data_IF_305808435134
#
_entry.id   IF_305808435134
#
_cell.length_a   1.000
_cell.length_b   1.000
_cell.length_c   1.000
_cell.angle_alpha   90.00
_cell.angle_beta   90.00
_cell.angle_gamma   90.00
#
_symmetry.space_group_name_H-M   'P 1'
#
loop_
_entity.id
_entity.type
_entity.pdbx_description
1 polymer ?
#
# COMPACT_ATOMS: atom_id res chain seq x y z
N UNK A 1 -34.12 -3.09 -1.21
CA UNK A 1 -33.26 -2.54 -0.23
C UNK A 1 -32.80 -1.15 -1.28
N UNK A 2 -32.27 -0.29 -0.26
CA UNK A 2 -32.10 0.69 -1.53
C UNK A 2 -30.74 1.39 -0.40
N UNK A 3 -29.72 1.49 -1.17
CA UNK A 3 -28.07 1.38 -0.67
C UNK A 3 -27.18 2.82 -1.22
N UNK A 4 -26.75 3.67 -0.20
CA UNK A 4 -25.99 4.55 -0.70
C UNK A 4 -24.62 3.75 -0.14
N UNK A 5 -23.95 4.38 -1.41
CA UNK A 5 -22.49 4.35 -1.20
C UNK A 5 -21.62 5.58 -1.08
N UNK A 6 -20.80 6.23 -0.30
CA UNK A 6 -20.12 7.14 -0.04
C UNK A 6 -18.17 6.73 -0.29
N UNK A 7 -17.96 7.90 -1.28
CA UNK A 7 -16.98 7.23 -2.16
C UNK A 7 -16.45 6.42 -3.11
N UNK A 8 -17.54 6.03 -3.83
CA UNK A 8 -18.02 4.82 -4.20
C UNK A 8 -17.75 5.03 -5.86
N UNK A 9 -17.35 6.02 -6.24
CA UNK A 9 -16.20 5.81 -7.50
C UNK A 9 -14.77 4.83 -7.35
N UNK A 10 -14.76 4.79 -6.06
CA UNK A 10 -13.62 3.87 -5.86
C UNK A 10 -12.97 2.90 -6.60
N UNK A 11 -12.13 2.43 -7.07
CA UNK A 11 -12.11 0.86 -7.78
C UNK A 11 -12.53 -0.52 -6.83
N UNK A 12 -11.99 -0.25 -5.55
CA UNK A 12 -12.45 -1.11 -4.74
C UNK A 12 -14.39 -1.03 -4.49
N UNK A 13 -15.00 -0.01 -4.74
CA UNK A 13 -16.57 -0.11 -4.87
C UNK A 13 -16.91 -0.15 -5.89
N UNK A 14 -16.39 -0.22 -7.30
CA UNK A 14 -16.87 0.07 -8.20
C UNK A 14 -16.55 -1.35 -9.17
N UNK A 15 -15.42 -2.47 -8.71
CA UNK A 15 -15.29 -3.54 -9.18
C UNK A 15 -15.61 -4.42 -7.71
N UNK A 16 -15.75 -4.08 -6.63
CA UNK A 16 -16.39 -4.75 -5.53
C UNK A 16 -17.63 -5.10 -4.99
N UNK A 17 -17.96 -3.70 -4.01
CA UNK A 17 -18.82 -3.43 -3.48
C UNK A 17 -20.03 -3.81 -4.18
N UNK A 18 -20.62 -2.53 -5.31
CA UNK A 18 -21.68 -1.84 -6.33
C UNK A 18 -22.12 -3.78 -6.93
N UNK A 19 -21.11 -4.33 -7.73
CA UNK A 19 -21.61 -5.43 -8.52
C UNK A 19 -22.20 -6.49 -7.78
N UNK A 20 -21.79 -6.97 -6.13
CA UNK A 20 -22.52 -7.59 -5.45
C UNK A 20 -23.69 -7.51 -4.94
N UNK A 21 -23.59 -6.20 -4.29
CA UNK A 21 -24.78 -5.17 -3.77
C UNK A 21 -26.24 -5.93 -4.90
N UNK A 22 -25.30 -5.44 -6.63
CA UNK A 22 -26.52 -5.87 -7.56
C UNK A 22 -26.63 -6.96 -7.61
N UNK A 23 -25.72 -8.48 -7.38
CA UNK A 23 -26.52 -9.82 -7.59
C UNK A 23 -27.72 -9.88 -6.12
N UNK A 24 -28.26 -9.47 -5.69
CA UNK A 24 -28.92 -9.46 -4.98
C UNK A 24 -30.38 -9.39 -5.51
N UNK A 25 -31.19 -10.11 -5.55
CA UNK A 25 -32.59 -9.39 -5.93
C UNK A 25 -33.41 -8.91 -5.62
N UNK A 26 -33.14 -8.46 -3.88
CA UNK A 26 -33.73 -7.26 -3.25
C UNK A 26 -32.97 -6.19 -3.75
N UNK A 27 -32.16 -6.07 -4.29
CA UNK A 27 -31.73 -4.66 -4.16
C UNK A 27 -32.67 -3.62 -5.29
N UNK A 28 -33.40 -2.83 -4.79
CA UNK A 28 -34.00 -1.92 -6.10
C UNK A 28 -33.22 -0.97 -6.72
N UNK A 29 -32.16 -0.22 -5.36
CA UNK A 29 -31.48 1.41 -5.99
C UNK A 29 -30.01 1.21 -5.34
N UNK A 30 -28.98 1.36 -6.15
CA UNK A 30 -28.04 1.72 -5.30
C UNK A 30 -27.43 3.28 -6.07
N UNK A 31 -27.49 4.22 -4.84
CA UNK A 31 -26.83 5.25 -5.40
C UNK A 31 -25.25 5.51 -4.56
N UNK A 32 -24.71 5.88 -5.49
CA UNK A 32 -23.13 6.25 -5.40
C UNK A 32 -23.24 7.51 -5.16
N UNK A 33 -22.75 8.36 -3.97
CA UNK A 33 -22.11 9.54 -3.47
C UNK A 33 -20.84 9.99 -3.43
N UNK A 34 -20.37 10.70 -4.06
CA UNK A 34 -18.65 10.68 -4.76
C UNK A 34 -18.40 12.52 -5.28
N UNK A 35 -17.53 12.86 -4.67
CA UNK A 35 -16.96 14.35 -4.91
C UNK A 35 -16.27 14.79 -6.28
N UNK A 36 -15.78 13.25 -6.80
CA UNK A 36 -15.09 13.02 -8.25
C UNK A 36 -13.94 13.65 -8.23
N UNK A 37 -13.33 13.51 -7.09
CA UNK A 37 -11.39 14.30 -7.28
C UNK A 37 -10.78 13.34 -7.12
N UNK A 38 -11.25 12.02 -7.22
CA UNK A 38 -10.06 10.67 -7.64
C UNK A 38 -10.80 10.03 -8.73
N UNK A 39 -11.83 10.47 -9.31
CA UNK A 39 -11.65 10.08 -10.84
C UNK A 39 -11.27 10.10 -11.80
N UNK A 40 -10.23 8.92 -12.13
CA UNK A 40 -9.71 8.82 -13.39
C UNK A 40 -10.58 7.91 -14.19
N UNK A 41 -10.66 8.51 -15.34
CA UNK A 41 -12.15 8.43 -16.47
C UNK A 41 -12.07 6.91 -16.82
N UNK A 42 -12.43 6.09 -16.19
CA UNK A 42 -12.11 4.72 -16.77
C UNK A 42 -14.21 4.69 -15.85
N UNK A 43 -14.20 3.88 -17.86
CA UNK A 43 -15.70 3.59 -17.56
C UNK A 43 -16.34 2.09 -16.98
N UNK A 44 -16.66 2.11 -16.14
CA UNK A 44 -17.13 0.73 -15.38
C UNK A 44 -18.62 0.27 -15.76
N UNK A 45 -18.36 -1.17 -16.37
CA UNK A 45 -19.86 -1.48 -16.84
C UNK A 45 -20.84 -1.43 -15.91
N UNK A 46 -20.71 -1.25 -14.31
CA UNK A 46 -21.32 -1.61 -13.45
C UNK A 46 -22.32 -0.23 -12.87
N UNK A 47 -22.09 1.16 -13.86
CA UNK A 47 -22.24 2.23 -13.71
C UNK A 47 -23.71 2.25 -14.90
N UNK A 48 -23.59 1.51 -15.81
CA UNK A 48 -24.82 1.40 -16.88
C UNK A 48 -25.97 0.62 -16.17
N UNK A 49 -26.16 0.12 -15.27
CA UNK A 49 -26.65 -0.55 -14.41
C UNK A 49 -28.23 0.39 -14.12
N UNK A 50 -29.33 0.28 -14.69
CA UNK A 50 -30.19 0.58 -14.62
C UNK A 50 -30.76 1.25 -12.95
N UNK A 51 -30.15 0.30 -12.31
CA UNK A 51 -30.62 0.08 -10.71
C UNK A 51 -29.39 1.26 -10.00
N UNK A 52 -28.43 1.65 -10.10
CA UNK A 52 -27.52 2.52 -9.99
C UNK A 52 -27.68 3.87 -11.23
N UNK A 53 -27.15 4.84 -9.74
CA UNK A 53 -27.48 6.30 -10.10
C UNK A 53 -25.67 6.89 -9.10
N UNK A 54 -26.03 7.89 -9.70
CA UNK A 54 -24.38 8.84 -9.73
C UNK A 54 -24.93 10.19 -8.83
N UNK A 55 -24.46 10.72 -7.57
CA UNK A 55 -24.63 11.52 -7.09
C UNK A 55 -23.59 12.56 -6.70
N UNK A 56 -23.00 13.08 -7.70
CA UNK A 56 -21.48 14.00 -7.46
C UNK A 56 -21.98 15.38 -6.52
N UNK A 57 -20.98 15.15 -5.44
CA UNK A 57 -21.24 15.64 -3.89
C UNK A 57 -20.17 15.62 -3.07
N UNK A 58 -19.75 16.74 -2.20
CA UNK A 58 -19.04 16.07 -1.25
C UNK A 58 -19.64 16.03 0.13
N UNK A 59 -19.33 15.03 0.72
CA UNK A 59 -20.14 14.71 2.22
C UNK A 59 -19.99 16.14 2.89
N UNK A 60 -19.24 17.59 2.47
CA UNK A 60 -19.45 18.63 3.29
C UNK A 60 -21.08 19.55 3.21
N UNK A 61 -21.43 18.98 2.01
CA UNK A 61 -22.69 19.01 1.25
C UNK A 61 -24.34 18.60 1.90
N UNK A 62 -24.38 19.02 3.39
CA UNK A 62 -25.17 18.62 4.27
C UNK A 62 -26.39 18.32 3.75
N UNK A 63 -27.27 19.64 3.28
CA UNK A 63 -28.42 19.58 2.29
C UNK A 63 -28.33 18.59 0.98
N UNK A 64 -27.30 18.57 0.76
CA UNK A 64 -27.34 17.45 -0.56
C UNK A 64 -27.95 15.85 -0.03
N UNK A 65 -26.92 15.60 0.90
CA UNK A 65 -26.99 14.46 1.26
C UNK A 65 -28.05 14.04 2.44
N UNK A 66 -28.78 14.94 2.74
CA UNK A 66 -29.99 15.15 3.49
C UNK A 66 -30.81 14.52 2.23
N UNK A 67 -31.40 15.32 1.47
CA UNK A 67 -31.94 15.20 0.40
C UNK A 67 -31.48 13.65 -0.46
N UNK A 68 -30.52 13.54 -0.90
CA UNK A 68 -29.99 12.11 -1.21
C UNK A 68 -30.62 11.05 -0.28
N UNK A 69 -30.64 11.27 1.33
CA UNK A 69 -31.20 10.20 1.99
C UNK A 69 -32.91 10.10 1.65
N UNK A 70 -33.47 11.05 1.52
CA UNK A 70 -34.77 11.52 1.63
C UNK A 70 -35.71 10.93 0.20
N UNK A 71 -34.90 11.22 -0.84
CA UNK A 71 -35.39 11.24 -1.79
C UNK A 71 -35.17 9.63 -2.42
N UNK A 72 -34.25 9.32 -1.92
CA UNK A 72 -33.81 7.67 -2.65
C UNK A 72 -34.39 6.85 -1.59
N UNK A 73 -35.65 6.80 -0.30
CA UNK A 73 -35.59 6.24 0.74
C UNK A 73 -34.52 5.39 1.31
N UNK A 74 -33.17 5.86 1.28
CA UNK A 74 -32.21 4.64 1.65
C UNK A 74 -32.37 3.89 2.66
N UNK A 75 -32.09 2.73 2.87
CA UNK A 75 -32.01 1.62 3.79
C UNK A 75 -30.38 1.15 4.12
N UNK A 76 -29.73 1.34 3.10
CA UNK A 76 -28.41 0.92 3.97
C UNK A 76 -27.51 1.88 3.55
N UNK A 77 -26.40 2.07 3.93
CA UNK A 77 -24.84 3.02 3.95
C UNK A 77 -23.59 2.05 4.31
N UNK A 78 -23.16 2.09 2.82
CA UNK A 78 -21.89 2.04 3.26
C UNK A 78 -20.53 3.36 2.37
N UNK A 79 -19.83 3.49 3.67
CA UNK A 79 -18.94 4.56 3.87
C UNK A 79 -17.24 3.51 3.54
N UNK A 80 -17.15 4.07 2.32
CA UNK A 80 -15.79 3.68 1.54
C UNK A 80 -14.85 5.62 1.09
N UNK A 81 -15.44 6.57 2.11
CA UNK A 81 -15.52 7.77 1.79
C UNK A 81 -13.42 7.90 2.97
N UNK A 82 -13.31 7.03 3.66
CA UNK A 82 -12.04 7.36 4.73
C UNK A 82 -11.09 6.15 3.77
N UNK A 83 -11.31 5.69 2.63
CA UNK A 83 -10.36 4.92 2.13
C UNK A 83 -9.91 5.56 0.54
N UNK A 84 -10.86 6.80 0.37
CA UNK A 84 -10.34 7.19 -0.68
C UNK A 84 -9.80 8.49 -0.87
N UNK A 85 -8.75 8.88 0.08
CA UNK A 85 -8.16 9.94 0.64
C UNK A 85 -6.97 10.07 -0.70
N UNK A 86 -7.00 11.40 -1.46
CA UNK A 86 -6.22 11.58 -2.27
C UNK A 86 -4.50 11.20 -1.86
N UNK A 87 -3.47 10.17 -2.40
CA UNK A 87 -2.04 10.59 -2.64
C UNK A 87 -1.56 11.71 -1.77
N UNK A 88 -2.16 12.48 -2.46
CA UNK A 88 -1.03 14.62 -2.32
C UNK A 88 -1.77 14.97 -0.85
N UNK A 89 -3.20 14.47 -0.53
CA UNK A 89 -4.07 15.35 0.82
C UNK A 89 -2.87 15.54 1.94
N UNK A 90 -2.79 16.55 2.19
CA UNK A 90 -2.70 16.67 3.73
C UNK A 90 -2.77 16.01 4.57
N UNK A 91 -2.80 15.55 5.71
CA UNK A 91 -2.91 15.14 7.11
C UNK A 91 -4.47 15.24 7.55
N UNK A 92 -4.37 16.79 7.71
CA UNK A 92 -5.27 17.70 8.38
C UNK A 92 -6.35 17.64 7.21
N UNK A 93 -6.19 17.21 6.09
CA UNK A 93 -7.12 17.59 4.72
C UNK A 93 -8.03 15.78 5.12
N UNK A 94 -6.79 15.07 5.08
CA UNK A 94 -7.68 13.22 5.16
C UNK A 94 -8.12 13.39 6.27
N UNK A 95 -7.59 14.01 7.96
CA UNK A 95 -8.01 13.82 8.99
C UNK A 95 -9.69 14.53 8.95
N UNK A 96 -9.49 15.71 8.26
CA UNK A 96 -10.79 16.82 7.84
C UNK A 96 -12.35 16.07 6.99
N UNK A 97 -11.40 15.02 6.14
CA UNK A 97 -12.85 14.47 5.30
C UNK A 97 -13.51 13.41 5.79
N UNK A 98 -11.95 12.53 6.63
CA UNK A 98 -12.37 11.06 7.35
C UNK A 98 -13.37 11.61 8.48
N UNK A 99 -13.26 12.53 9.50
CA UNK A 99 -13.95 13.14 10.41
C UNK A 99 -15.14 13.67 10.37
N UNK A 100 -14.76 15.15 9.45
CA UNK A 100 -15.93 16.12 9.44
C UNK A 100 -16.60 15.01 8.28
N UNK A 101 -16.71 15.23 7.35
CA UNK A 101 -17.11 14.17 6.25
C UNK A 101 -18.28 13.29 6.70
N UNK A 102 -17.57 12.55 7.60
CA UNK A 102 -18.30 11.40 8.02
C UNK A 102 -19.38 11.78 9.25
N UNK A 103 -19.12 12.72 10.11
CA UNK A 103 -20.11 13.48 10.44
C UNK A 103 -21.07 13.90 10.36
N UNK A 104 -21.09 14.58 8.80
CA UNK A 104 -22.24 15.15 8.00
C UNK A 104 -23.10 14.15 7.69
N UNK A 105 -22.11 13.10 7.14
CA UNK A 105 -23.21 11.84 7.31
C UNK A 105 -24.17 11.32 7.84
N UNK A 106 -23.40 10.84 9.47
CA UNK A 106 -24.50 11.16 10.50
C UNK A 106 -25.63 12.13 10.57
N UNK A 107 -25.12 13.42 10.73
CA UNK A 107 -26.11 13.90 11.37
C UNK A 107 -27.33 14.30 9.76
N UNK A 108 -27.12 13.89 8.66
CA UNK A 108 -27.85 13.61 7.47
C UNK A 108 -28.62 11.94 7.73
N UNK A 109 -28.41 11.47 8.39
CA UNK A 109 -28.94 10.04 8.76
C UNK A 109 -30.01 10.33 9.96
N UNK A 110 -29.33 11.05 11.04
CA UNK A 110 -29.97 11.87 12.11
C UNK A 110 -31.30 12.80 11.31
N UNK A 111 -31.97 13.09 10.43
CA UNK A 111 -32.10 13.81 9.97
C UNK A 111 -33.27 13.43 9.35
N UNK A 112 -32.72 12.17 8.59
CA UNK A 112 -33.64 11.47 7.35
C UNK A 112 -34.93 10.59 8.29
N UNK A 113 -34.22 10.54 10.01
CA UNK A 113 -35.47 9.73 10.63
C UNK A 113 -35.75 8.39 10.41
N UNK A 114 -35.22 7.67 9.42
CA UNK A 114 -34.87 6.17 9.19
C UNK A 114 -33.67 5.80 9.99
N UNK A 115 -33.43 4.64 9.97
CA UNK A 115 -32.83 3.58 10.94
C UNK A 115 -32.28 2.55 9.45
N UNK A 116 -31.14 3.34 8.50
CA UNK A 116 -30.56 2.63 7.62
C UNK A 116 -29.55 1.40 8.33
N UNK A 117 -29.19 0.54 8.03
CA UNK A 117 -27.91 -0.08 8.76
C UNK A 117 -26.66 0.52 8.03
N UNK A 118 -25.56 0.65 8.48
CA UNK A 118 -24.42 1.21 8.21
C UNK A 118 -23.20 -0.01 7.94
N UNK A 119 -22.77 0.44 7.29
CA UNK A 119 -20.99 -0.54 6.70
C UNK A 119 -20.27 0.37 6.59
N UNK A 120 -19.28 0.77 7.82
CA UNK A 120 -17.94 1.50 7.29
C UNK A 120 -17.07 0.64 7.13
N UNK A 121 -16.01 0.85 6.12
CA UNK A 121 -15.07 0.26 5.52
C UNK A 121 -14.05 1.14 6.47
N UNK A 122 -12.86 0.69 7.16
CA UNK A 122 -11.78 0.92 7.60
C UNK A 122 -10.41 0.53 7.45
N UNK A 123 -9.55 1.16 7.79
CA UNK A 123 -7.65 0.50 8.05
C UNK A 123 -7.50 0.83 9.36
N UNK A 124 -6.48 0.12 9.71
CA UNK A 124 -5.36 0.27 11.03
C UNK A 124 -4.47 1.74 10.80
N UNK A 125 -5.52 2.91 10.37
CA UNK A 125 -4.85 3.82 10.93
C UNK A 125 -5.45 4.84 11.31
N UNK A 126 -4.79 5.76 12.49
CA UNK A 126 -5.47 6.95 13.45
C UNK A 126 -6.26 7.64 13.42
N UNK A 127 -6.61 7.82 11.68
CA UNK A 127 -7.74 9.05 11.56
C UNK A 127 -9.04 8.00 11.18
N UNK A 128 -8.93 6.89 10.81
CA UNK A 128 -9.99 5.64 10.68
C UNK A 128 -10.34 5.32 12.36
N UNK A 129 -9.59 4.79 12.91
CA UNK A 129 -9.39 4.89 14.55
C UNK A 129 -10.67 5.66 15.19
N UNK A 130 -10.51 7.10 15.21
CA UNK A 130 -11.21 8.50 15.18
C UNK A 130 -12.48 8.29 14.78
N UNK A 131 -12.43 7.88 12.90
CA UNK A 131 -14.02 7.69 12.44
C UNK A 131 -14.89 6.36 13.14
N UNK A 132 -14.18 4.88 13.43
CA UNK A 132 -15.04 4.08 14.42
C UNK A 132 -15.01 4.62 15.78
N UNK A 133 -14.54 5.05 16.45
CA UNK A 133 -14.59 5.98 17.44
C UNK A 133 -16.20 6.32 17.91
N UNK A 134 -15.98 7.63 16.59
CA UNK A 134 -17.32 8.49 16.63
C UNK A 134 -18.32 7.91 16.11
N UNK A 135 -18.06 6.94 15.24
CA UNK A 135 -19.22 5.87 14.76
C UNK A 135 -20.16 5.16 15.99
N UNK A 136 -19.13 4.60 16.73
CA UNK A 136 -19.69 3.74 17.98
C UNK A 136 -20.44 4.49 18.67
N UNK A 137 -20.24 5.83 19.32
CA UNK A 137 -20.69 6.70 20.14
C UNK A 137 -22.08 7.24 19.79
N UNK A 138 -22.21 7.63 17.71
CA UNK A 138 -23.50 7.66 17.25
C UNK A 138 -24.28 6.37 17.25
N UNK A 139 -23.59 5.26 17.02
CA UNK A 139 -24.63 4.01 16.96
C UNK A 139 -25.51 3.63 18.45
N UNK A 140 -24.38 3.93 19.23
CA UNK A 140 -25.37 3.34 20.84
C UNK A 140 -26.00 4.34 21.17
N UNK A 141 -25.90 5.80 20.97
CA UNK A 141 -27.13 6.86 21.05
C UNK A 141 -27.66 6.49 20.05
N UNK A 142 -27.54 6.26 18.99
CA UNK A 142 -29.28 6.60 18.14
C UNK A 142 -30.23 4.96 18.07
N UNK A 143 -29.09 4.04 18.53
CA UNK A 143 -29.45 1.90 18.26
C UNK A 143 -29.66 1.86 16.82
N UNK A 144 -28.36 2.29 15.81
CA UNK A 144 -27.86 2.04 14.46
C UNK A 144 -27.97 0.91 14.39
N UNK A 145 -27.96 -0.18 13.66
CA UNK A 145 -26.72 -0.95 13.18
C UNK A 145 -26.01 -1.11 12.44
N UNK A 146 -24.83 -1.61 12.98
CA UNK A 146 -23.72 -1.09 12.51
C UNK A 146 -22.51 -2.18 12.58
N UNK A 147 -21.70 -2.00 11.13
CA UNK A 147 -20.93 -3.62 11.03
C UNK A 147 -19.57 -2.54 10.67
N UNK A 148 -18.49 -2.88 11.38
CA UNK A 148 -17.49 -2.11 11.26
C UNK A 148 -16.15 -3.35 10.50
N UNK A 149 -15.98 -2.40 9.07
CA UNK A 149 -15.13 -3.52 7.95
C UNK A 149 -13.73 -3.13 7.95
N UNK A 150 -12.67 -3.58 8.88
CA UNK A 150 -11.34 -3.39 8.57
C UNK A 150 -10.66 -3.92 7.91
N UNK A 151 -9.54 -3.08 6.95
CA UNK A 151 -8.92 -3.59 6.12
C UNK A 151 -7.13 -3.53 6.20
N UNK A 152 -6.81 -4.80 6.00
CA UNK A 152 -5.45 -4.62 6.30
C UNK A 152 -4.67 -3.85 5.70
N UNK A 153 -3.55 -3.06 5.90
CA UNK A 153 -1.65 -2.75 5.17
C UNK A 153 -1.72 -3.98 3.83
N UNK A 154 -2.06 -3.35 2.52
CA UNK A 154 -1.94 -4.25 1.60
C UNK A 154 -3.08 -4.74 0.83
N UNK A 155 -3.83 -3.83 0.61
CA UNK A 155 -5.14 -4.46 -0.12
C UNK A 155 -4.69 -4.30 -1.88
N UNK A 156 -4.33 -4.99 -2.53
CA UNK A 156 -4.21 -5.12 -4.04
C UNK A 156 -5.07 -5.91 -4.51
N UNK A 157 -5.92 -4.98 -5.43
CA UNK A 157 -6.69 -5.74 -6.57
C UNK A 157 -8.11 -5.71 -6.86
N UNK A 158 -8.65 -6.36 -7.50
CA UNK A 158 -9.50 -5.97 -8.69
C UNK A 158 -11.07 -6.84 -8.11
N UNK A 159 -11.11 -7.22 -7.17
CA UNK A 159 -12.54 -8.35 -6.68
C UNK A 159 -13.06 -8.11 -5.70
N UNK A 160 -13.44 -7.03 -5.20
CA UNK A 160 -13.79 -7.03 -3.51
C UNK A 160 -15.25 -7.93 -3.14
N UNK A 161 -15.37 -8.73 -3.65
CA UNK A 161 -16.60 -8.97 -4.19
C UNK A 161 -17.85 -10.03 -3.21
N UNK A 162 -17.21 -11.33 -3.20
CA UNK A 162 -17.87 -12.25 -2.82
C UNK A 162 -17.69 -12.20 -0.82
N UNK A 163 -16.89 -11.62 -0.34
CA UNK A 163 -17.36 -11.63 1.34
C UNK A 163 -18.85 -10.68 1.54
N UNK A 164 -18.86 -9.11 1.03
CA UNK A 164 -19.39 -8.31 0.97
C UNK A 164 -21.38 -9.40 1.28
N UNK A 165 -21.16 -10.25 0.47
CA UNK A 165 -23.00 -10.83 0.38
C UNK A 165 -23.10 -11.16 1.86
N UNK A 166 -21.97 -11.86 2.42
CA UNK A 166 -22.18 -12.26 4.13
C UNK A 166 -22.71 -11.41 5.15
N UNK A 167 -22.19 -10.05 4.39
CA UNK A 167 -23.09 -9.16 5.43
C UNK A 167 -24.12 -9.31 5.65
N UNK A 168 -24.75 -8.94 4.05
CA UNK A 168 -26.15 -8.37 3.99
C UNK A 168 -26.60 -9.31 3.66
N UNK A 169 -26.48 -10.27 4.08
CA UNK A 169 -27.41 -11.99 4.50
C UNK A 169 -27.67 -12.04 5.73
N UNK A 170 -26.74 -11.84 6.76
CA UNK A 170 -26.30 -12.55 8.03
C UNK A 170 -26.75 -11.22 9.11
N UNK A 171 -27.26 -10.07 8.43
CA UNK A 171 -28.14 -9.37 9.25
C UNK A 171 -29.36 -9.55 9.70
N UNK A 172 -29.60 -10.74 10.36
CA UNK A 172 -30.31 -11.18 11.10
C UNK A 172 -30.66 -10.68 12.71
N UNK A 173 -32.02 -10.00 12.55
CA UNK A 173 -32.11 -9.48 14.37
C UNK A 173 -31.87 -10.02 15.87
N UNK A 174 -30.49 -9.69 16.41
CA UNK A 174 -31.14 -10.04 17.83
C UNK A 174 -30.68 -8.25 18.30
N UNK A 175 -31.73 -8.25 19.77
CA UNK A 175 -31.65 -7.13 20.80
C UNK A 175 -30.63 -7.41 21.17
N UNK A 176 -28.94 -6.96 21.21
CA UNK A 176 -28.06 -6.46 22.29
C UNK A 176 -27.29 -5.75 21.50
N UNK A 177 -26.26 -5.08 22.14
CA UNK A 177 -25.51 -4.00 21.34
C UNK A 177 -24.07 -5.45 21.24
N UNK A 178 -23.94 -5.12 20.21
CA UNK A 178 -22.45 -6.00 19.81
C UNK A 178 -21.84 -5.21 18.44
N UNK A 179 -20.24 -4.60 18.32
CA UNK A 179 -19.36 -4.52 17.59
C UNK A 179 -19.25 -5.97 16.72
N UNK A 180 -19.17 -5.81 15.39
CA UNK A 180 -18.75 -6.78 14.70
C UNK A 180 -18.11 -6.20 12.89
N UNK A 181 -16.94 -7.44 12.60
CA UNK A 181 -16.23 -6.78 11.80
C UNK A 181 -16.64 -7.43 10.61
N UNK A 182 -15.98 -6.83 9.71
CA UNK A 182 -15.25 -6.59 7.96
C UNK A 182 -15.87 -7.91 7.00
N UNK A 183 -16.22 -7.50 5.78
CA UNK A 183 -16.95 -7.97 4.92
C UNK A 183 -16.79 -7.83 3.48
N UNK A 184 -15.97 -8.71 3.19
CA UNK A 184 -15.11 -8.30 1.74
C UNK A 184 -14.21 -9.06 1.16
N UNK A 185 -13.31 -9.90 1.75
CA UNK A 185 -11.66 -10.63 1.86
C UNK A 185 -10.87 -9.11 1.38
N UNK A 186 -10.98 -8.08 0.94
CA UNK A 186 -10.60 -6.91 0.21
C UNK A 186 -10.23 -7.79 -1.12
N UNK A 187 -10.74 -8.73 -1.31
CA UNK A 187 -10.75 -9.82 -2.32
C UNK A 187 -9.27 -9.86 -2.85
N UNK A 188 -8.96 -11.19 -2.30
CA UNK A 188 -8.14 -12.30 -3.34
C UNK A 188 -6.78 -12.50 -2.65
N UNK A 189 -6.49 -12.49 -2.05
CA UNK A 189 -5.30 -13.70 -1.25
C UNK A 189 -4.24 -12.26 -1.53
N UNK A 190 -3.89 -11.23 -0.51
CA UNK A 190 -2.40 -11.76 0.26
C UNK A 190 -1.81 -12.18 1.36
N UNK A 191 -1.80 -13.72 1.19
CA UNK A 191 -1.11 -13.93 2.24
C UNK A 191 -0.03 -13.35 2.81
N UNK A 192 -0.58 -12.64 4.13
CA UNK A 192 0.46 -12.71 4.87
C UNK A 192 1.11 -13.63 5.00
N UNK A 193 1.93 -14.26 4.37
CA UNK A 193 2.61 -15.64 4.50
C UNK A 193 3.79 -15.41 5.98
N UNK A 194 3.00 -16.45 6.71
CA UNK A 194 3.83 -16.54 8.04
C UNK A 194 4.98 -16.73 7.57
N UNK A 195 6.27 -16.23 8.04
CA UNK A 195 7.74 -16.29 8.05
C UNK A 195 8.36 -17.98 8.13
N UNK A 196 7.07 -18.85 8.53
CA UNK A 196 7.42 -20.20 8.80
C UNK A 196 6.94 -20.95 6.98
N UNK A 197 5.93 -20.56 6.73
CA UNK A 197 5.25 -21.07 5.48
C UNK A 197 6.14 -20.60 4.18
N UNK A 198 6.71 -19.07 4.12
CA UNK A 198 7.35 -18.32 3.32
C UNK A 198 8.85 -19.42 3.54
N UNK A 199 9.32 -19.29 4.52
CA UNK A 199 10.28 -20.79 4.44
C UNK A 199 10.40 -21.92 4.21
N UNK A 200 9.42 -22.72 4.45
CA UNK A 200 9.03 -24.01 3.98
C UNK A 200 8.82 -24.22 2.56
N UNK A 201 7.85 -22.86 2.28
CA UNK A 201 7.97 -23.20 0.27
C UNK A 201 9.01 -22.99 -0.11
N UNK A 202 9.97 -21.66 0.24
CA UNK A 202 11.73 -21.45 0.12
C UNK A 202 12.31 -22.50 -0.63
N UNK A 203 12.49 -23.65 0.88
CA UNK A 203 12.74 -24.44 0.79
C UNK A 203 12.61 -25.87 -0.06
N UNK A 204 11.44 -25.95 -0.35
CA UNK A 204 11.08 -26.80 -1.07
C UNK A 204 11.35 -26.30 -2.73
N UNK A 205 11.26 -25.24 -2.70
CA UNK A 205 11.29 -24.21 -4.55
C UNK A 205 12.61 -24.84 -4.40
N UNK A 206 13.70 -24.35 -3.56
CA UNK A 206 15.30 -24.82 -3.30
C UNK A 206 15.85 -25.64 -4.28
N UNK A 207 14.83 -27.40 -3.75
CA UNK A 207 15.28 -28.68 -4.04
C UNK A 207 14.24 -28.76 -5.23
N UNK A 208 14.17 -27.98 -6.13
CA UNK A 208 13.93 -28.33 -7.73
C UNK A 208 12.17 -28.74 -7.71
N UNK A 209 11.56 -28.58 -6.37
CA UNK A 209 9.69 -29.32 -6.50
C UNK A 209 9.11 -27.75 -7.15
N UNK A 210 7.99 -28.41 -8.04
CA UNK A 210 7.00 -26.90 -7.58
C UNK A 210 6.39 -26.92 -6.42
N UNK A 211 6.04 -25.80 -5.49
CA UNK A 211 5.52 -25.85 -4.63
C UNK A 211 4.33 -24.83 -4.65
N UNK A 212 3.61 -25.89 -4.55
CA UNK A 212 1.68 -25.08 -4.22
C UNK A 212 1.96 -24.35 -3.06
N UNK A 213 1.72 -22.95 -2.95
CA UNK A 213 1.67 -22.01 -1.83
C UNK A 213 0.37 -22.27 -0.90
N UNK A 214 0.33 -23.18 -0.05
CA UNK A 214 -0.66 -23.68 0.77
C UNK A 214 -0.69 -22.78 1.77
N UNK A 215 -1.42 -22.01 1.96
CA UNK A 215 -1.60 -20.57 2.95
C UNK A 215 -1.26 -21.18 4.03
N UNK A 216 -0.62 -20.97 5.06
CA UNK A 216 -0.26 -20.85 6.40
C UNK A 216 -0.50 -19.91 6.65
N UNK A 217 -1.25 -19.54 7.90
CA UNK A 217 -1.36 -18.78 8.74
C UNK A 217 -1.09 -17.08 8.51
N UNK A 218 -2.41 -15.98 8.14
CA UNK A 218 -2.11 -15.37 7.61
C UNK A 218 -1.42 -13.71 8.49
N UNK A 219 -1.01 -12.77 8.85
CA UNK A 219 -0.87 -12.16 9.74
C UNK A 219 -2.13 -12.02 10.75
N UNK A 220 -1.77 -12.09 12.06
CA UNK A 220 -2.98 -12.83 12.91
C UNK A 220 -3.57 -11.48 13.36
N UNK A 221 -4.57 -10.69 12.11
CA UNK A 221 -5.77 -10.52 12.32
C UNK A 221 -6.80 -11.68 13.12
N UNK A 222 -6.96 -11.47 13.88
CA UNK A 222 -7.95 -12.35 14.68
C UNK A 222 -9.08 -12.64 13.78
N UNK A 223 -9.30 -13.79 13.00
CA UNK A 223 -10.52 -13.75 12.11
C UNK A 223 -11.54 -14.50 12.72
N UNK A 224 -10.90 -15.53 14.02
CA UNK A 224 -12.03 -16.21 14.99
C UNK A 224 -13.50 -15.86 15.34
N UNK A 225 -13.26 -14.05 15.35
CA UNK A 225 -14.60 -13.50 15.91
C UNK A 225 -15.68 -13.52 14.14
N UNK A 226 -14.87 -13.06 13.31
CA UNK A 226 -15.27 -13.38 12.06
C UNK A 226 -16.19 -14.40 11.83
N UNK A 227 -15.46 -15.90 12.09
CA UNK A 227 -15.63 -16.61 11.75
C UNK A 227 -17.02 -17.35 12.74
N UNK A 228 -16.86 -17.22 13.71
CA UNK A 228 -17.93 -17.44 14.96
C UNK A 228 -18.70 -16.70 14.38
N UNK A 229 -19.14 -14.93 14.58
CA UNK A 229 -19.82 -14.40 14.25
C UNK A 229 -20.68 -14.83 12.90
N UNK A 230 -20.12 -14.64 11.74
CA UNK A 230 -20.45 -14.48 10.24
C UNK A 230 -20.48 -15.47 9.21
N UNK A 231 -20.02 -16.97 10.03
CA UNK A 231 -19.73 -18.19 9.42
C UNK A 231 -19.08 -18.06 8.36
N UNK A 232 -18.15 -16.45 8.25
CA UNK A 232 -16.62 -16.38 7.34
C UNK A 232 -15.66 -16.61 7.48
N UNK A 233 -14.98 -18.02 6.41
CA UNK A 233 -13.76 -17.97 6.47
C UNK A 233 -12.93 -17.20 5.23
N UNK A 234 -11.81 -17.10 4.83
CA UNK A 234 -11.08 -16.95 3.31
C UNK A 234 -11.17 -18.26 3.05
N UNK A 235 -11.94 -18.27 1.48
CA UNK A 235 -11.40 -19.44 0.85
C UNK A 235 -10.11 -19.07 0.38
N UNK A 236 -8.83 -20.62 0.80
CA UNK A 236 -7.72 -21.01 0.13
C UNK A 236 -8.15 -21.31 -1.56
N UNK A 237 -8.58 -20.79 -2.10
CA UNK A 237 -8.12 -20.93 -3.76
C UNK A 237 -6.73 -20.77 -3.72
N UNK A 238 -5.96 -21.56 -4.63
CA UNK A 238 -5.00 -21.78 -4.92
C UNK A 238 -4.38 -20.30 -5.86
N UNK A 239 -3.74 -19.60 -5.23
CA UNK A 239 -3.24 -18.45 -5.36
C UNK A 239 -2.56 -18.61 -7.23
N UNK A 240 -3.50 -18.03 -7.96
CA UNK A 240 -2.64 -18.19 -9.17
C UNK A 240 -1.15 -18.23 -8.98
N UNK A 241 -0.61 -19.11 -9.82
CA UNK A 241 1.01 -19.35 -10.15
C UNK A 241 1.58 -17.61 -10.21
N UNK A 242 1.97 -16.96 -9.05
CA UNK A 242 2.56 -16.14 -9.00
C UNK A 242 3.76 -16.54 -9.53
N UNK A 243 4.48 -16.69 -10.44
CA UNK A 243 5.61 -16.72 -10.81
C UNK A 243 6.35 -15.55 -10.30
N UNK A 244 6.52 -15.56 -8.85
CA UNK A 244 7.42 -14.63 -8.75
C UNK A 244 9.28 -15.06 -9.31
N UNK A 245 9.08 -13.88 -10.05
CA UNK A 245 10.27 -13.86 -11.02
C UNK A 245 10.82 -12.96 -9.87
N UNK A 246 11.95 -13.52 -9.16
CA UNK A 246 12.57 -12.83 -7.90
C UNK A 246 13.88 -11.58 -9.04
N UNK A 247 12.47 -10.40 -8.99
CA UNK A 247 13.38 -9.02 -9.78
C UNK A 247 13.86 -8.00 -8.57
N UNK A 248 15.21 -7.87 -9.55
CA UNK A 248 16.17 -6.51 -8.49
C UNK A 248 15.50 -5.66 -9.43
N UNK A 249 15.24 -4.22 -8.30
CA UNK A 249 14.83 -2.52 -8.47
C UNK A 249 16.62 -2.04 -8.73
N UNK A 250 17.33 -2.19 -9.49
CA UNK A 250 18.59 -1.27 -9.34
C UNK A 250 18.55 -0.27 -9.87
N UNK A 251 18.97 0.97 -9.35
CA UNK A 251 18.79 2.74 -9.17
C UNK A 251 20.42 3.04 -9.59
N UNK A 252 20.77 4.12 -10.40
CA UNK A 252 22.24 3.77 -10.26
C UNK A 252 22.87 3.03 -11.19
N UNK A 253 22.08 2.63 -12.41
CA UNK A 253 23.05 1.60 -13.30
C UNK A 253 24.00 2.05 -14.71
N UNK A 254 23.78 3.59 -14.52
CA UNK A 254 24.56 4.31 -15.53
C UNK A 254 25.94 4.56 -14.54
N UNK A 255 26.34 4.15 -13.76
CA UNK A 255 27.29 4.28 -12.49
C UNK A 255 28.28 2.78 -13.14
N UNK A 256 29.82 2.88 -13.40
CA UNK A 256 30.93 2.22 -13.62
C UNK A 256 30.55 0.67 -12.23
N UNK A 257 30.42 0.92 -11.09
CA UNK A 257 30.01 -0.03 -10.20
C UNK A 257 28.85 -0.50 -10.46
N UNK A 258 27.69 0.36 -11.10
CA UNK A 258 26.21 -0.49 -11.37
C UNK A 258 26.28 -1.29 -12.58
N UNK A 259 26.76 -0.90 -13.88
CA UNK A 259 27.66 -1.63 -15.04
C UNK A 259 28.01 -2.91 -14.32
N UNK A 260 29.19 -2.95 -14.06
CA UNK A 260 29.74 -4.71 -13.50
C UNK A 260 28.34 -5.46 -12.67
N UNK A 261 27.58 -4.58 -11.85
CA UNK A 261 26.85 -5.27 -10.88
C UNK A 261 25.96 -5.93 -11.54
N UNK A 262 25.59 -5.20 -12.74
CA UNK A 262 24.38 -6.01 -13.91
C UNK A 262 24.83 -6.73 -14.63
N UNK A 263 26.05 -6.81 -15.15
CA UNK A 263 26.38 -7.80 -15.61
C UNK A 263 26.90 -9.13 -15.00
N UNK A 264 27.31 -9.08 -13.69
CA UNK A 264 27.10 -10.48 -12.69
C UNK A 264 25.50 -10.56 -12.11
N UNK A 265 24.91 -10.39 -12.07
CA UNK A 265 23.52 -10.60 -12.12
C UNK A 265 22.64 -11.18 -13.46
N UNK A 266 23.12 -10.27 -14.38
CA UNK A 266 22.81 -11.06 -15.56
C UNK A 266 23.83 -12.39 -15.79
N UNK A 267 24.75 -12.87 -15.45
CA UNK A 267 25.58 -13.80 -15.18
C UNK A 267 25.11 -15.23 -14.68
N UNK A 268 24.11 -14.69 -13.40
CA UNK A 268 23.38 -15.61 -12.33
C UNK A 268 22.14 -15.40 -12.79
N UNK A 269 21.66 -15.51 -13.78
CA UNK A 269 20.05 -14.93 -14.56
C UNK A 269 18.79 -14.90 -13.73
N UNK A 270 19.57 -13.78 -12.71
CA UNK A 270 18.70 -12.40 -11.86
C UNK A 270 18.29 -11.30 -12.41
N UNK A 271 16.55 -12.06 -12.73
CA UNK A 271 15.93 -10.37 -13.91
C UNK A 271 15.85 -8.97 -12.73
N UNK A 272 16.70 -8.13 -13.46
CA UNK A 272 17.11 -6.62 -12.81
C UNK A 272 15.98 -5.15 -13.85
N UNK A 273 15.06 -4.39 -12.97
CA UNK A 273 14.48 -3.86 -13.71
C UNK A 273 15.19 -2.64 -13.30
N UNK A 274 15.12 -1.61 -14.34
CA UNK A 274 16.26 -0.11 -13.49
C UNK A 274 15.04 0.65 -13.44
N UNK A 275 15.81 1.38 -12.08
CA UNK A 275 14.63 2.55 -11.80
C UNK A 275 14.93 3.49 -12.64
N UNK A 276 13.76 4.51 -13.34
CA UNK A 276 13.67 5.71 -13.90
C UNK A 276 13.76 6.69 -13.14
N UNK A 277 13.05 6.92 -11.83
CA UNK A 277 13.27 8.18 -10.91
C UNK A 277 14.60 8.07 -10.52
N UNK A 278 15.14 9.22 -10.03
CA UNK A 278 16.40 9.40 -9.16
C UNK A 278 15.81 9.92 -7.87
N UNK A 279 16.11 8.77 -6.73
CA UNK A 279 16.17 9.37 -5.36
C UNK A 279 17.08 10.04 -5.01
N UNK A 280 16.87 10.51 -4.42
CA UNK A 280 17.54 12.37 -4.08
C UNK A 280 17.23 13.40 -4.52
N UNK A 281 16.40 12.89 -5.99
CA UNK A 281 16.27 14.67 -6.71
C UNK A 281 14.62 14.76 -7.35
N UNK A 282 13.55 13.72 -7.29
CA UNK A 282 12.53 13.63 -8.05
C UNK A 282 11.90 13.25 -6.20
N UNK A 283 11.02 13.76 -6.50
CA UNK A 283 9.06 13.46 -5.20
C UNK A 283 9.10 12.55 -5.09
N UNK A 284 9.38 11.93 -3.75
CA UNK A 284 9.66 10.60 -2.73
C UNK A 284 8.53 9.39 -3.29
N UNK A 285 6.95 10.06 -3.68
CA UNK A 285 5.86 9.55 -3.96
C UNK A 285 6.28 9.20 -5.45
N UNK A 286 6.87 9.77 -6.12
CA UNK A 286 7.05 9.27 -7.51
C UNK A 286 7.85 7.80 -7.43
N UNK A 287 8.81 7.79 -6.44
CA UNK A 287 9.97 6.51 -6.18
C UNK A 287 9.03 5.73 -5.72
N UNK A 288 8.52 6.00 -4.34
CA UNK A 288 8.01 4.90 -4.00
C UNK A 288 6.28 4.38 -4.77
N UNK A 289 6.12 4.85 -5.95
CA UNK A 289 4.92 4.81 -6.99
C UNK A 289 5.69 4.09 -8.03
N UNK A 290 7.01 4.04 -8.79
CA UNK A 290 7.71 3.42 -9.03
C UNK A 290 8.06 2.18 -8.56
N UNK A 291 8.21 2.13 -7.23
CA UNK A 291 8.62 0.80 -6.17
C UNK A 291 7.74 -0.07 -5.90
N UNK A 292 6.29 0.09 -5.58
CA UNK A 292 4.75 -0.55 -5.84
C UNK A 292 4.77 -0.59 -7.14
N UNK A 293 4.81 0.16 -8.42
CA UNK A 293 4.06 -0.51 -9.60
C UNK A 293 5.17 -1.70 -10.49
N UNK A 294 6.74 -1.47 -9.86
CA UNK A 294 7.57 -2.47 -10.13
C UNK A 294 7.31 -3.58 -8.98
N UNK A 295 6.81 -3.63 -7.95
CA UNK A 295 7.08 -4.59 -6.64
C UNK A 295 8.19 -5.89 -7.06
N UNK A 296 9.72 -5.05 -6.31
CA UNK A 296 10.52 -5.78 -6.09
C UNK A 296 11.18 -6.34 -5.08
N UNK A 297 11.31 -7.67 -5.19
CA UNK A 297 11.79 -9.08 -4.20
C UNK A 297 13.11 -8.00 -3.71
N UNK A 298 13.69 -7.47 -4.12
CA UNK A 298 15.41 -6.62 -3.31
C UNK A 298 15.37 -5.13 -4.50
N UNK A 299 15.76 -4.25 -3.67
CA UNK A 299 16.12 -2.89 -3.96
C UNK A 299 17.15 -2.66 -3.86
N UNK A 300 18.10 -2.33 -4.90
CA UNK A 300 19.68 -2.00 -4.98
C UNK A 300 19.95 -0.51 -5.41
N UNK A 301 20.57 0.34 -4.43
CA UNK A 301 21.20 1.56 -4.78
C UNK A 301 22.83 1.50 -5.13
N UNK A 302 23.54 1.90 -6.05
CA UNK A 302 24.20 2.47 -6.33
C UNK A 302 24.57 3.85 -6.17
N UNK A 303 24.97 4.18 -4.73
CA UNK A 303 25.48 5.99 -4.70
C UNK A 303 26.75 6.51 -5.39
N UNK A 304 27.40 5.71 -6.51
CA UNK A 304 28.56 5.81 -7.23
C UNK A 304 28.56 7.31 -8.23
N UNK A 305 29.52 8.12 -8.52
CA UNK A 305 29.24 9.16 -9.03
C UNK A 305 29.96 8.97 -9.84
N UNK A 306 30.21 9.25 -11.55
CA UNK A 306 30.88 9.27 -12.73
C UNK A 306 32.17 10.16 -12.82
N UNK A 307 33.12 9.24 -12.58
CA UNK A 307 34.63 9.86 -12.67
C UNK A 307 34.64 11.17 -13.35
N UNK A 308 34.11 11.94 -13.16
CA UNK A 308 35.15 13.11 -13.29
C UNK A 308 35.53 13.62 -12.42
N UNK A 309 37.14 14.09 -12.43
CA UNK A 309 38.18 14.43 -11.86
C UNK A 309 38.00 15.70 -11.88
N UNK A 310 37.46 16.04 -12.58
CA UNK A 310 37.23 18.35 -12.73
C UNK A 310 36.38 18.56 -11.87
N UNK A 311 35.39 17.51 -11.24
CA UNK A 311 34.31 18.20 -10.34
C UNK A 311 34.71 18.51 -9.20
N UNK A 312 35.88 17.72 -8.76
CA UNK A 312 35.91 17.49 -7.24
C UNK A 312 36.93 18.51 -7.03
N UNK A 313 37.84 19.25 -8.15
CA UNK A 313 39.14 20.16 -7.62
C UNK A 313 38.59 21.71 -8.10
N UNK A 314 37.31 21.55 -8.56
CA UNK A 314 36.75 23.19 -8.84
C UNK A 314 35.75 23.58 -7.75
N UNK A 315 35.89 25.31 -6.97
CA UNK A 315 35.15 25.38 -6.16
C UNK A 315 33.95 24.87 -6.16
N UNK A 316 33.43 24.77 -4.24
CA UNK A 316 32.14 24.38 -3.81
C UNK A 316 31.31 25.42 -4.61
N UNK A 317 30.15 25.27 -5.54
CA UNK A 317 29.15 25.80 -5.90
C UNK A 317 28.16 25.42 -5.03
N UNK A 318 27.27 25.76 -4.47
CA UNK A 318 26.00 25.48 -3.93
C UNK A 318 25.34 24.36 -4.91
N UNK A 319 25.23 24.45 -5.90
CA UNK A 319 24.62 23.10 -6.60
C UNK A 319 24.77 21.94 -6.85
N UNK A 320 26.30 22.22 -6.59
CA UNK A 320 27.02 20.57 -6.01
C UNK A 320 26.88 20.04 -4.98
N UNK A 321 26.99 20.52 -3.99
CA UNK A 321 26.39 20.38 -2.30
C UNK A 321 24.88 19.43 -2.40
N UNK A 322 24.10 20.23 -3.20
CA UNK A 322 22.54 19.51 -3.63
C UNK A 322 22.65 18.35 -4.05
N UNK A 323 23.39 18.47 -5.04
CA UNK A 323 23.71 17.14 -5.96
C UNK A 323 24.33 15.93 -5.16
N UNK A 324 25.11 16.34 -4.29
CA UNK A 324 25.82 15.34 -3.80
C UNK A 324 24.86 14.63 -2.15
N UNK A 325 24.07 16.04 -1.40
CA UNK A 325 23.47 15.65 -0.45
C UNK A 325 22.18 14.79 -1.04
N UNK A 326 21.70 14.83 -2.29
CA UNK A 326 20.51 14.39 -2.80
C UNK A 326 21.03 12.94 -3.13
N UNK A 327 22.48 12.64 -4.04
CA UNK A 327 22.77 11.39 -4.54
C UNK A 327 23.63 10.63 -2.90
N UNK A 328 23.92 10.57 -2.39
CA UNK A 328 24.96 10.27 -1.19
C UNK A 328 24.36 9.95 0.04
N UNK A 329 23.31 11.07 -0.07
CA UNK A 329 22.33 11.35 1.68
C UNK A 329 20.95 11.21 1.87
N UNK A 330 20.33 11.74 0.52
CA UNK A 330 18.74 11.39 1.22
C UNK A 330 18.25 10.52 0.29
N UNK A 331 18.89 9.77 -0.75
CA UNK A 331 18.66 8.98 -2.05
C UNK A 331 18.76 7.47 -0.89
N UNK A 332 19.83 7.34 -0.19
CA UNK A 332 19.88 5.97 0.34
C UNK A 332 18.88 5.83 1.78
N UNK A 333 18.57 6.90 1.94
CA UNK A 333 17.78 7.19 3.34
C UNK A 333 16.70 7.30 3.41
N UNK A 334 15.86 7.52 1.92
CA UNK A 334 14.71 7.40 1.68
C UNK A 334 14.20 5.74 1.19
N UNK A 335 15.36 5.59 0.28
CA UNK A 335 15.01 4.20 -0.07
C UNK A 335 15.37 3.01 0.98
N UNK A 336 15.91 3.20 1.92
CA UNK A 336 16.00 2.61 3.41
C UNK A 336 15.14 2.41 3.80
N UNK A 337 14.37 4.05 4.20
CA UNK A 337 12.85 3.90 4.77
C UNK A 337 11.99 3.47 4.17
N UNK A 338 11.42 3.70 3.30
CA UNK A 338 10.91 2.95 2.40
C UNK A 338 10.75 1.51 2.45
N UNK A 339 11.74 0.60 2.26
CA UNK A 339 12.31 -0.62 1.93
C UNK A 339 11.89 -1.36 3.19
N UNK A 340 12.45 -0.85 4.60
CA UNK A 340 11.56 -0.89 5.92
C UNK A 340 10.50 -1.11 5.97
N UNK A 341 10.06 -0.21 5.80
CA UNK A 341 8.26 -0.20 6.25
C UNK A 341 7.41 -0.96 5.34
N UNK A 342 7.98 -1.66 3.87
CA UNK A 342 7.32 -2.54 2.65
C UNK A 342 7.94 -3.37 3.15
N UNK A 343 8.86 -4.11 4.13
CA UNK A 343 9.55 -5.21 4.25
C UNK A 343 10.12 -5.41 3.38
N UNK A 344 11.00 -4.66 1.76
CA UNK A 344 11.80 -4.94 1.11
C UNK A 344 13.14 -5.32 1.40
N UNK A 345 14.00 -6.08 0.65
CA UNK A 345 15.68 -6.24 0.79
C UNK A 345 15.86 -5.10 0.09
N UNK A 346 16.87 -3.97 1.01
CA UNK A 346 17.36 -2.95 0.35
C UNK A 346 19.00 -3.20 0.71
N UNK A 347 20.24 -2.84 -0.67
CA UNK A 347 21.38 -3.13 -0.84
C UNK A 347 21.65 -1.84 -1.10
N UNK A 348 22.74 -1.24 -0.03
CA UNK A 348 23.56 -0.10 -0.60
C UNK A 348 24.97 -0.02 -1.06
N UNK A 349 25.11 0.07 -2.48
CA UNK A 349 26.34 0.25 -2.43
C UNK A 349 27.45 1.62 -2.79
N UNK A 350 27.94 2.06 -2.12
CA UNK A 350 29.19 3.09 -2.29
C UNK A 350 30.48 2.66 -2.40
N UNK A 351 31.22 3.95 -3.45
CA UNK A 351 32.62 3.65 -3.66
C UNK A 351 33.42 5.15 -2.85
N UNK A 352 34.50 4.89 -2.35
CA UNK A 352 34.94 6.24 -2.03
C UNK A 352 36.57 5.61 -2.21
N UNK A 353 37.18 7.15 -2.26
CA UNK A 353 38.65 7.39 -2.69
C UNK A 353 39.67 7.44 -1.39
N UNK A 354 40.42 6.63 -1.27
CA UNK A 354 41.31 6.48 0.38
C UNK A 354 41.79 7.43 0.67
N UNK A 355 42.45 9.02 -0.50
CA UNK A 355 43.44 9.45 -0.43
C UNK A 355 43.03 11.53 0.43
N UNK A 356 41.32 11.09 0.75
CA UNK A 356 41.20 12.58 0.44
C UNK A 356 39.62 13.13 1.37
N UNK A 357 38.83 11.86 1.55
CA UNK A 357 37.33 11.89 1.95
C UNK A 357 37.07 12.73 2.82
N UNK A 358 37.51 12.70 4.19
CA UNK A 358 37.64 13.56 4.87
C UNK A 358 37.60 15.36 5.30
N UNK A 359 38.42 15.41 3.80
CA UNK A 359 38.70 16.41 3.36
C UNK A 359 37.51 17.47 2.75
N UNK A 360 36.69 16.88 2.05
CA UNK A 360 35.91 17.20 0.50
C UNK A 360 34.67 16.81 1.52
N UNK A 361 33.70 17.66 0.81
CA UNK A 361 32.05 17.85 1.13
C UNK A 361 31.37 16.75 0.49
N UNK A 362 31.63 15.85 -0.13
CA UNK A 362 31.48 14.51 -0.40
C UNK A 362 31.81 13.40 0.53
N UNK A 363 32.74 13.30 1.23
CA UNK A 363 33.03 12.22 2.00
C UNK A 363 32.47 12.33 3.52
N UNK A 364 32.51 14.11 3.87
CA UNK A 364 31.60 14.17 4.75
C UNK A 364 30.05 13.99 4.59
N UNK A 365 29.33 14.06 3.28
CA UNK A 365 28.10 13.70 3.14
C UNK A 365 27.96 12.12 3.44
N UNK A 366 29.15 11.17 2.93
CA UNK A 366 29.00 10.29 2.75
C UNK A 366 29.25 9.41 4.17
N UNK A 367 29.95 10.18 5.08
CA UNK A 367 30.01 9.69 6.15
C UNK A 367 28.64 10.46 7.23
N UNK A 368 28.23 10.94 6.85
CA UNK A 368 26.89 11.16 7.44
C UNK A 368 25.94 10.18 7.26
N UNK A 369 25.89 9.85 5.80
CA UNK A 369 24.98 8.58 5.33
C UNK A 369 25.09 7.48 6.05
N UNK A 370 26.67 7.13 6.06
CA UNK A 370 26.78 5.73 6.33
C UNK A 370 25.93 5.58 7.95
N UNK A 371 26.08 6.87 9.29
CA UNK A 371 25.87 7.04 10.37
C UNK A 371 24.02 6.60 10.30
N UNK A 372 23.60 7.82 9.41
CA UNK A 372 22.01 7.72 9.32
C UNK A 372 21.68 6.04 9.12
N UNK A 373 22.10 5.33 8.06
CA UNK A 373 21.80 4.17 7.73
C UNK A 373 21.47 3.49 8.94
N UNK A 374 22.97 3.42 9.75
CA UNK A 374 22.94 3.02 11.00
C UNK A 374 22.09 2.57 11.78
N UNK A 375 21.27 3.67 11.72
CA UNK A 375 20.05 3.81 12.69
C UNK A 375 18.88 2.50 12.38
N UNK A 376 19.18 1.68 10.94
CA UNK A 376 18.16 0.50 10.38
C UNK A 376 18.72 -0.50 10.90
N UNK A 377 18.31 -0.74 12.26
CA UNK A 377 19.15 -2.16 12.64
C UNK A 377 18.16 -3.38 12.19
N UNK A 378 17.07 -3.19 10.98
CA UNK A 378 16.77 -4.17 10.20
C UNK A 378 17.81 -5.22 9.03
N UNK A 379 17.08 -6.24 9.62
CA UNK A 379 18.27 -7.44 8.69
C UNK A 379 17.60 -7.17 7.56
N UNK A 380 17.18 -6.79 6.24
CA UNK A 380 16.47 -6.07 4.71
C UNK A 380 17.45 -5.60 4.56
N UNK A 381 18.90 -4.60 5.39
CA UNK A 381 19.60 -4.01 4.60
C UNK A 381 20.76 -4.37 4.63
N UNK A 382 21.35 -3.94 3.83
CA UNK A 382 22.74 -4.12 3.78
C UNK A 382 23.84 -3.40 3.07
N UNK A 383 25.21 -2.90 3.45
CA UNK A 383 25.60 -1.76 2.62
C UNK A 383 26.61 -2.85 2.19
N UNK A 384 27.51 -1.88 1.39
CA UNK A 384 28.73 -2.10 0.78
C UNK A 384 29.48 -0.43 0.41
N UNK A 385 30.97 -0.75 1.22
CA UNK A 385 31.08 0.45 1.10
C UNK A 385 33.02 0.14 0.83
N UNK A 386 32.78 0.46 -0.96
CA UNK A 386 34.44 -0.31 -1.27
C UNK A 386 35.49 0.82 -1.72
N UNK A 387 36.64 0.63 -1.61
CA UNK A 387 37.46 1.88 -2.23
C UNK A 387 37.50 1.88 -3.55
N UNK A 388 36.91 2.59 -4.79
CA UNK A 388 37.16 2.77 -6.21
C UNK A 388 38.30 1.88 -6.73
N UNK A 389 39.37 2.10 -5.97
CA UNK A 389 41.05 1.32 -6.85
C UNK A 389 40.70 -0.40 -6.68
N UNK A 390 39.60 -0.55 -5.70
CA UNK A 390 39.68 -2.04 -5.21
C UNK A 390 38.34 -2.35 -5.77
N UNK A 391 37.69 -1.88 -6.31
CA UNK A 391 36.51 -2.34 -6.80
C UNK A 391 36.65 -3.06 -7.94
N UNK A 392 36.94 -4.80 -7.85
CA UNK A 392 37.23 -6.06 -8.31
C UNK A 392 36.16 -6.73 -8.77
N UNK A 393 36.10 -8.09 -9.59
CA UNK A 393 34.73 -9.16 -9.88
C UNK A 393 34.40 -9.68 -8.54
N UNK A 394 35.58 -9.55 -7.59
CA UNK A 394 35.04 -10.56 -6.22
C UNK A 394 34.49 -9.66 -5.50
N UNK A 395 34.70 -8.64 -5.22
CA UNK A 395 33.48 -7.83 -4.61
C UNK A 395 32.20 -7.55 -5.24
N UNK A 396 32.46 -7.48 -6.02
CA UNK A 396 30.93 -7.82 -6.97
C UNK A 396 30.35 -8.89 -7.18
N UNK A 397 31.07 -10.06 -7.05
CA UNK A 397 30.62 -11.24 -6.42
C UNK A 397 29.82 -11.36 -5.25
N UNK A 398 30.81 -11.14 -4.19
CA UNK A 398 30.10 -10.78 -2.74
C UNK A 398 28.78 -9.79 -2.60
N UNK A 399 28.69 -8.57 -3.59
CA UNK A 399 27.56 -8.09 -3.44
C UNK A 399 26.25 -9.05 -4.05
N UNK A 400 26.74 -9.89 -5.07
CA UNK A 400 25.94 -10.38 -5.92
C UNK A 400 25.28 -11.57 -4.60
N UNK A 401 26.20 -12.22 -4.45
CA UNK A 401 25.82 -13.55 -3.43
C UNK A 401 24.99 -13.31 -2.52
N UNK A 402 25.27 -11.83 -1.75
CA UNK A 402 24.25 -11.23 -0.54
C UNK A 402 22.82 -11.04 -0.87
N UNK A 403 22.71 -10.68 -2.16
CA UNK A 403 21.02 -10.33 -3.01
C UNK A 403 21.08 -11.42 -3.12
N UNK A 404 21.38 -12.68 -3.62
CA UNK A 404 20.95 -14.19 -4.12
C UNK A 404 20.51 -14.08 -2.43
N UNK A 405 20.98 -14.34 -1.69
CA UNK A 405 20.54 -14.89 -0.38
C UNK A 405 19.47 -14.16 0.42
N UNK A 406 19.55 -13.06 -0.24
CA UNK A 406 18.52 -11.91 0.04
C UNK A 406 17.12 -12.38 -0.77
N UNK A 407 16.94 -12.59 -2.15
CA UNK A 407 16.12 -13.10 -2.45
C UNK A 407 15.58 -14.43 -2.32
N UNK A 408 15.90 -15.21 -1.67
CA UNK A 408 16.07 -16.52 -1.41
C UNK A 408 15.08 -16.72 0.33
N UNK A 409 15.14 -15.20 0.64
CA UNK A 409 14.95 -15.33 2.17
C UNK A 409 13.63 -14.94 2.08
#
# INVERSE_FOLDING_TARGET
MSYLIIGGLSPISLRGVVPQILQSAETKKVVIYDDLSGVTSSSSPVLDDSRVSVVAGSTFNEKLLQKTFTDNKITHVVDLASLSTPKEASPIAVARTAVVGFTHVLDAVRHYGGKPRFVLVSREVANAMAVESMLHSYVISYRLPLVVARLSEGVLGHDLSRGLNAAFSTAVVTDEAFSAISIGDAARGEAAVSQKAVKECIEKIKAGSSCTLVSTNPSVFPIERAHKELGWMPEEKNLCEVHSFTKVLLFGEDQPTGARLLKALAARSIPVVFGESKPGEDPIDTVKDEIFSVAPSCIVFVGDRKDDPAYFDQEPKPARLRENVGSNLHAPWILAAICERVRCPFTYVQTYKEENDQATSEGVVKGFAKRLLEQFTSEYQTRFILPQTAVNDEHIGLIVDRIEKKLVA
#
